data_IF_033795024640
#
_entry.id   IF_033795024640
#
_cell.length_a   1.000
_cell.length_b   1.000
_cell.length_c   1.000
_cell.angle_alpha   90.00
_cell.angle_beta   90.00
_cell.angle_gamma   90.00
#
_symmetry.space_group_name_H-M   'P 1'
#
loop_
_entity.id
_entity.type
_entity.pdbx_description
1 polymer ?
#
# COMPACT_ATOMS: atom_id res chain seq x y z
N UNK A 1 43.32 39.83 58.92
CA UNK A 1 41.82 39.27 59.28
C UNK A 1 41.29 38.92 57.93
N UNK A 2 41.03 37.70 58.46
CA UNK A 2 40.09 36.57 57.02
C UNK A 2 38.80 37.91 56.57
N UNK A 3 38.48 37.63 55.21
CA UNK A 3 37.23 36.68 54.95
C UNK A 3 37.96 36.95 53.27
N UNK A 4 37.63 35.60 52.26
CA UNK A 4 38.01 35.23 51.14
C UNK A 4 36.53 34.68 50.91
N UNK A 5 35.86 35.20 50.14
CA UNK A 5 34.46 34.50 50.17
C UNK A 5 34.60 33.63 48.76
N UNK A 6 34.54 32.19 48.78
CA UNK A 6 34.34 32.07 47.81
C UNK A 6 33.14 31.18 47.09
N UNK A 7 33.14 31.79 45.92
CA UNK A 7 31.49 31.51 44.90
C UNK A 7 31.96 30.35 45.03
N UNK A 8 30.81 29.24 44.94
CA UNK A 8 30.80 27.78 44.03
C UNK A 8 29.45 27.86 43.34
N UNK A 9 30.00 28.04 41.98
CA UNK A 9 29.14 27.75 40.74
C UNK A 9 28.82 26.61 40.62
N UNK A 10 27.05 25.98 41.20
CA UNK A 10 26.55 24.76 40.75
C UNK A 10 26.45 24.89 39.32
N UNK A 11 27.12 23.94 38.38
CA UNK A 11 26.89 23.83 37.04
C UNK A 11 25.68 22.45 37.45
N UNK A 12 24.31 22.80 37.37
CA UNK A 12 23.52 21.74 36.64
C UNK A 12 23.48 21.58 35.27
N UNK A 13 24.35 20.17 34.88
CA UNK A 13 24.11 19.60 33.59
C UNK A 13 22.77 19.01 33.64
N UNK A 14 21.85 19.94 32.46
CA UNK A 14 20.84 19.42 32.43
C UNK A 14 20.71 18.03 31.14
N UNK A 15 20.99 17.11 31.46
CA UNK A 15 20.68 16.15 30.67
C UNK A 15 20.01 16.22 29.71
N UNK A 16 20.08 16.06 28.24
CA UNK A 16 18.99 16.23 27.89
C UNK A 16 18.62 14.63 27.15
N UNK A 17 17.76 14.21 27.84
CA UNK A 17 17.43 13.07 27.74
C UNK A 17 16.92 13.21 26.18
N UNK A 18 17.19 12.69 25.03
CA UNK A 18 16.70 12.40 23.70
C UNK A 18 15.50 11.50 23.98
N UNK A 19 14.42 11.89 23.90
CA UNK A 19 13.08 10.51 23.92
C UNK A 19 13.28 10.30 22.91
N UNK A 20 13.81 8.55 22.36
CA UNK A 20 13.95 8.15 20.99
C UNK A 20 12.17 8.42 20.88
N UNK A 21 12.04 9.14 19.67
CA UNK A 21 10.68 8.98 19.11
C UNK A 21 9.98 7.83 18.70
N UNK A 22 8.83 7.41 19.43
CA UNK A 22 8.07 6.54 18.89
C UNK A 22 7.95 5.73 17.45
N UNK A 23 8.30 4.68 17.34
CA UNK A 23 8.80 4.49 16.15
C UNK A 23 7.59 3.75 15.28
N UNK A 24 6.51 3.50 15.98
CA UNK A 24 5.19 3.51 15.24
C UNK A 24 4.33 4.62 15.52
N UNK A 25 4.36 5.91 15.87
CA UNK A 25 3.37 7.09 15.74
C UNK A 25 1.97 6.34 15.38
N UNK A 26 1.42 5.81 14.51
CA UNK A 26 -0.16 5.61 13.91
C UNK A 26 0.08 4.18 14.49
N UNK A 27 0.32 3.40 15.40
CA UNK A 27 0.06 1.87 15.93
C UNK A 27 -0.60 2.43 16.94
N UNK A 28 -1.69 1.98 17.77
CA UNK A 28 -2.38 2.48 19.02
C UNK A 28 -1.36 1.18 19.99
N UNK A 29 -1.06 1.78 21.13
CA UNK A 29 -0.84 0.37 21.89
C UNK A 29 -0.84 -0.42 21.88
N UNK A 30 -0.67 -1.80 22.52
CA UNK A 30 -1.13 -3.29 22.12
C UNK A 30 -0.23 -4.38 21.79
N UNK A 31 -0.76 -5.81 21.79
CA UNK A 31 -0.17 -6.72 21.83
C UNK A 31 0.72 -6.44 20.62
N UNK A 32 -0.11 -5.92 18.97
CA UNK A 32 0.97 -6.45 18.16
C UNK A 32 1.57 -5.19 18.05
N UNK A 33 1.69 -3.65 18.49
CA UNK A 33 2.44 -2.90 18.07
C UNK A 33 4.09 -3.65 18.91
N UNK A 34 4.12 -4.33 20.44
CA UNK A 34 4.77 -4.83 21.46
C UNK A 34 5.21 -5.85 20.60
N UNK A 35 4.66 -6.67 19.79
CA UNK A 35 5.83 -7.91 18.72
C UNK A 35 5.88 -7.52 17.46
N UNK A 36 5.59 -6.48 17.50
CA UNK A 36 6.46 -5.97 15.77
C UNK A 36 7.57 -4.98 16.25
N UNK A 37 7.95 -4.48 17.51
CA UNK A 37 8.80 -3.68 18.10
C UNK A 37 9.58 -4.46 18.94
N UNK A 38 9.27 -5.64 19.58
CA UNK A 38 10.02 -6.85 19.94
C UNK A 38 10.77 -7.67 19.56
N UNK A 39 9.87 -7.91 18.08
CA UNK A 39 10.83 -9.19 17.42
C UNK A 39 11.94 -8.13 16.25
N UNK A 40 11.17 -6.80 16.06
CA UNK A 40 12.67 -6.14 15.21
C UNK A 40 13.60 -5.72 16.18
N UNK A 41 13.33 -5.82 17.59
CA UNK A 41 14.77 -5.48 18.67
C UNK A 41 15.16 -7.12 18.67
N UNK A 42 14.71 -7.88 18.45
CA UNK A 42 15.77 -8.76 19.16
C UNK A 42 16.42 -9.70 17.49
N UNK A 43 15.50 -9.58 16.77
CA UNK A 43 16.36 -9.90 15.39
C UNK A 43 17.32 -8.89 14.87
N UNK A 44 17.73 -7.92 15.46
CA UNK A 44 18.95 -6.74 15.09
C UNK A 44 20.09 -6.78 15.99
N UNK A 45 19.57 -7.47 17.25
CA UNK A 45 20.56 -7.47 18.65
C UNK A 45 21.46 -8.53 18.42
N UNK A 46 23.26 -8.39 18.28
CA UNK A 46 24.17 -9.39 17.96
C UNK A 46 23.78 -10.16 19.62
N UNK A 47 23.42 -11.10 19.93
CA UNK A 47 22.83 -11.65 21.19
C UNK A 47 21.93 -12.24 21.96
N UNK A 48 20.73 -12.17 20.80
CA UNK A 48 19.22 -12.15 21.09
C UNK A 48 19.46 -14.05 20.50
N UNK A 49 18.27 -14.50 20.98
CA UNK A 49 18.22 -16.03 20.73
C UNK A 49 17.42 -15.90 18.98
N UNK A 50 16.54 -14.87 18.76
CA UNK A 50 16.42 -14.55 17.54
C UNK A 50 17.33 -14.23 16.48
N UNK A 51 18.24 -13.29 16.52
CA UNK A 51 19.42 -12.97 15.73
C UNK A 51 18.97 -13.12 14.54
N UNK A 52 19.01 -12.36 13.09
CA UNK A 52 18.81 -12.74 12.08
C UNK A 52 20.08 -11.67 11.16
N UNK A 53 20.84 -11.77 10.93
CA UNK A 53 21.96 -11.67 9.55
C UNK A 53 21.59 -10.61 8.77
N UNK A 54 22.02 -9.39 8.96
CA UNK A 54 21.07 -8.09 7.98
C UNK A 54 21.08 -8.96 6.68
N UNK A 55 21.76 -9.64 6.12
CA UNK A 55 21.40 -9.99 4.57
C UNK A 55 20.24 -10.80 4.71
N UNK A 56 19.84 -11.78 5.74
CA UNK A 56 18.48 -12.45 5.73
C UNK A 56 17.13 -11.92 6.50
N UNK A 57 17.57 -10.28 6.62
CA UNK A 57 16.17 -9.66 7.02
C UNK A 57 15.31 -9.54 5.86
N UNK A 58 14.46 -10.36 5.88
CA UNK A 58 14.10 -10.08 4.24
C UNK A 58 12.06 -9.94 4.54
N UNK A 59 11.01 -8.77 4.97
CA UNK A 59 9.69 -9.19 5.57
C UNK A 59 9.09 -9.37 4.22
N UNK A 60 8.29 -9.86 3.68
CA UNK A 60 7.90 -9.72 2.59
C UNK A 60 6.08 -8.95 3.14
N UNK A 61 5.23 -8.11 2.46
CA UNK A 61 3.89 -7.69 2.60
C UNK A 61 3.22 -8.15 1.30
N UNK A 62 1.95 -8.81 2.22
CA UNK A 62 0.69 -8.60 0.41
C UNK A 62 0.39 -7.03 0.82
N UNK A 63 -0.31 -6.98 -0.74
CA UNK A 63 -0.73 -5.57 -1.18
C UNK A 63 -2.49 -4.74 -0.80
N UNK A 64 -3.07 -5.76 -1.67
CA UNK A 64 -4.30 -5.38 -1.36
C UNK A 64 -4.72 -6.00 0.24
N UNK A 65 -5.94 -5.19 0.51
CA UNK A 65 -6.38 -5.15 2.07
C UNK A 65 -4.93 -5.35 2.90
N UNK A 66 -3.65 -5.17 2.34
CA UNK A 66 -2.87 -5.18 3.86
C UNK A 66 -1.58 -3.54 3.93
N UNK A 67 -1.27 -3.14 2.62
CA UNK A 67 -0.83 -1.74 2.34
C UNK A 67 -1.97 -0.42 1.66
N UNK A 68 -3.09 -0.89 1.01
CA UNK A 68 -3.59 -0.53 0.68
C UNK A 68 -5.04 -0.78 1.10
N UNK A 69 -6.47 -0.08 0.46
CA UNK A 69 -7.50 -0.88 0.29
C UNK A 69 -7.92 -1.69 -0.68
N UNK A 70 -8.86 -3.02 -0.65
CA UNK A 70 -8.81 -3.79 -1.72
C UNK A 70 -10.76 -3.55 -1.63
N UNK A 71 -11.06 -2.67 -1.18
CA UNK A 71 -12.65 -2.41 -1.24
C UNK A 71 -13.12 -1.11 -2.01
N UNK A 72 -14.20 -1.10 -2.63
CA UNK A 72 -15.30 -2.58 -2.89
C UNK A 72 -14.62 -3.86 -3.58
N UNK A 73 -13.69 -3.45 -4.16
CA UNK A 73 -12.67 -4.58 -5.31
C UNK A 73 -11.46 -3.90 -5.03
N UNK A 74 -10.61 -5.01 -6.01
CA UNK A 74 -9.36 -4.68 -6.06
C UNK A 74 -8.96 -3.29 -7.10
N UNK A 75 -8.04 -2.47 -7.07
CA UNK A 75 -7.91 -1.33 -7.66
C UNK A 75 -7.33 -1.72 -9.41
N UNK A 76 -6.23 -2.98 -9.54
CA UNK A 76 -6.11 -3.21 -10.46
C UNK A 76 -7.97 -4.07 -11.20
N UNK A 77 -8.21 -4.38 -10.82
CA UNK A 77 -9.50 -4.91 -11.26
C UNK A 77 -10.29 -3.20 -11.89
N UNK A 78 -10.49 -2.28 -11.00
CA UNK A 78 -11.10 -1.24 -11.27
C UNK A 78 -10.91 -0.81 -12.44
N UNK A 79 -9.14 -0.34 -12.72
CA UNK A 79 -8.31 -0.29 -13.49
C UNK A 79 -8.37 -0.98 -15.16
N UNK A 80 -9.04 -2.44 -15.00
CA UNK A 80 -9.05 -2.90 -16.37
C UNK A 80 -10.40 -3.00 -16.35
N UNK A 81 -11.41 -2.80 -15.60
CA UNK A 81 -12.88 -2.08 -16.03
C UNK A 81 -12.96 -0.53 -16.84
N UNK A 82 -12.24 0.02 -16.43
CA UNK A 82 -12.17 1.86 -16.86
C UNK A 82 -11.50 1.54 -18.31
N UNK A 83 -10.42 0.55 -18.54
CA UNK A 83 -9.62 0.28 -19.35
C UNK A 83 -10.32 -0.34 -20.85
N UNK A 84 -11.48 -1.44 -20.18
CA UNK A 84 -12.22 -1.96 -21.55
C UNK A 84 -13.13 -0.65 -21.88
N UNK A 85 -13.55 0.30 -20.99
CA UNK A 85 -14.61 1.34 -21.38
C UNK A 85 -14.10 2.27 -22.12
N UNK A 86 -12.69 2.52 -21.54
CA UNK A 86 -11.76 3.63 -22.42
C UNK A 86 -10.99 3.09 -24.21
N UNK A 87 -11.57 1.66 -24.25
CA UNK A 87 -11.13 0.91 -25.62
C UNK A 87 -12.47 0.68 -26.57
N UNK A 88 -13.26 1.30 -25.14
CA UNK A 88 -14.85 0.29 -25.87
C UNK A 88 -15.37 1.14 -27.86
N UNK A 89 -15.01 2.76 -27.97
CA UNK A 89 -15.09 3.04 -29.45
C UNK A 89 -14.07 2.02 -30.84
N UNK A 90 -13.01 1.36 -29.79
CA UNK A 90 -12.28 0.41 -31.04
C UNK A 90 -12.78 -1.08 -31.73
N UNK A 91 -13.48 -1.06 -30.48
CA UNK A 91 -14.04 -2.44 -29.97
C UNK A 91 -15.79 -2.64 -29.98
N UNK A 92 -16.53 -2.25 -31.13
CA UNK A 92 -17.81 -2.84 -31.49
C UNK A 92 -18.35 -4.21 -30.36
N UNK A 93 -17.97 -4.95 -31.16
CA UNK A 93 -18.55 -6.49 -30.66
C UNK A 93 -18.91 -6.60 -29.02
N UNK A 94 -17.81 -5.49 -28.67
CA UNK A 94 -18.17 -5.38 -27.13
C UNK A 94 -19.27 -5.13 -26.34
N UNK A 95 -20.71 -4.39 -27.54
CA UNK A 95 -21.49 -4.02 -26.96
C UNK A 95 -22.54 -5.23 -26.92
N UNK A 96 -21.93 -6.41 -27.41
CA UNK A 96 -22.61 -7.59 -27.46
C UNK A 96 -21.96 -9.25 -27.21
N UNK A 97 -20.46 -8.59 -26.72
CA UNK A 97 -19.71 -9.50 -26.29
C UNK A 97 -19.70 -10.17 -24.82
N UNK A 98 -19.73 -10.88 -23.44
CA UNK A 98 -19.59 -11.05 -22.48
C UNK A 98 -18.31 -11.26 -21.76
N UNK A 99 -17.67 -10.90 -21.28
CA UNK A 99 -18.53 -9.75 -19.98
C UNK A 99 -17.74 -8.73 -20.31
N UNK A 100 -17.67 -8.02 -21.43
CA UNK A 100 -17.38 -6.76 -21.78
C UNK A 100 -18.67 -5.45 -21.78
N UNK A 101 -19.95 -6.66 -22.54
CA UNK A 101 -21.44 -5.62 -22.24
C UNK A 101 -21.64 -5.04 -20.97
N UNK A 102 -21.33 -5.99 -20.16
CA UNK A 102 -21.74 -5.83 -18.65
C UNK A 102 -20.98 -4.83 -17.91
N UNK A 103 -19.75 -4.29 -18.56
CA UNK A 103 -18.55 -3.84 -18.11
C UNK A 103 -19.56 -2.22 -18.42
N UNK A 104 -19.80 -2.32 -20.02
CA UNK A 104 -19.94 -1.34 -19.92
C UNK A 104 -21.30 -0.27 -19.82
N UNK A 105 -22.35 -1.81 -19.35
CA UNK A 105 -23.56 -1.07 -18.75
C UNK A 105 -23.17 -1.06 -17.62
N UNK A 106 -21.76 -1.18 -16.71
CA UNK A 106 -21.94 -1.06 -15.12
C UNK A 106 -23.06 -2.02 -14.52
N UNK A 107 -22.87 -2.95 -15.05
CA UNK A 107 -23.79 -4.26 -14.06
C UNK A 107 -22.38 -4.60 -13.45
N UNK A 108 -21.95 -4.71 -12.64
CA UNK A 108 -20.92 -5.26 -12.03
C UNK A 108 -21.17 -6.39 -11.15
N UNK A 109 -22.39 -7.38 -10.73
CA UNK A 109 -22.68 -8.30 -10.60
C UNK A 109 -22.83 -9.33 -11.44
N UNK A 110 -23.27 -8.80 -12.53
CA UNK A 110 -22.98 -10.09 -13.81
C UNK A 110 -21.50 -10.02 -14.22
N UNK A 111 -20.60 -8.95 -14.39
CA UNK A 111 -19.33 -8.98 -14.16
C UNK A 111 -18.26 -9.98 -13.19
N UNK A 112 -19.06 -9.94 -11.67
CA UNK A 112 -18.72 -10.51 -11.26
C UNK A 112 -18.72 -11.84 -11.26
N UNK A 113 -20.11 -12.56 -11.83
CA UNK A 113 -20.97 -14.03 -12.10
C UNK A 113 -19.63 -13.88 -13.18
N UNK A 114 -19.19 -13.64 -13.78
CA UNK A 114 -18.27 -14.19 -14.77
C UNK A 114 -17.04 -14.66 -14.36
N UNK A 115 -16.50 -14.65 -12.93
CA UNK A 115 -15.93 -15.20 -11.95
C UNK A 115 -14.48 -15.29 -12.76
N UNK A 116 -13.59 -16.25 -13.19
CA UNK A 116 -12.27 -16.79 -13.37
C UNK A 116 -11.84 -16.21 -14.65
N UNK A 117 -12.80 -17.13 -15.88
CA UNK A 117 -12.92 -17.46 -17.06
C UNK A 117 -13.18 -15.57 -17.36
N UNK A 118 -14.36 -14.90 -17.12
CA UNK A 118 -14.46 -13.37 -17.46
C UNK A 118 -13.69 -12.54 -16.86
N UNK A 119 -12.67 -12.56 -15.94
CA UNK A 119 -12.10 -11.87 -15.20
C UNK A 119 -10.45 -12.19 -16.08
N UNK A 120 -10.01 -13.18 -16.50
CA UNK A 120 -9.27 -13.61 -17.45
C UNK A 120 -9.72 -12.97 -19.14
N UNK A 121 -10.45 -12.56 -19.64
CA UNK A 121 -10.88 -12.12 -20.72
C UNK A 121 -10.30 -10.65 -20.87
N UNK A 122 -11.07 -10.52 -19.57
CA UNK A 122 -10.68 -8.85 -19.40
C UNK A 122 -9.35 -8.21 -19.39
N UNK A 123 -9.04 -9.34 -18.39
CA UNK A 123 -7.14 -8.75 -18.30
C UNK A 123 -6.06 -8.81 -19.16
N UNK A 124 -6.98 -10.02 -20.30
CA UNK A 124 -6.19 -10.49 -21.84
C UNK A 124 -6.21 -9.32 -22.44
N UNK A 125 -7.29 -8.64 -22.96
CA UNK A 125 -7.38 -7.01 -23.62
C UNK A 125 -7.30 -6.19 -23.00
N UNK A 126 -6.76 -6.36 -21.79
CA UNK A 126 -6.54 -4.82 -21.33
C UNK A 126 -4.97 -4.82 -20.53
N UNK A 127 -3.93 -5.67 -20.71
CA UNK A 127 -2.66 -6.11 -20.39
C UNK A 127 -2.12 -6.51 -21.19
N UNK A 128 -2.17 -6.43 -22.23
CA UNK A 128 -1.74 -7.17 -23.45
C UNK A 128 -1.44 -6.40 -24.96
N UNK A 129 -0.58 -7.12 -25.44
CA UNK A 129 -0.80 -6.16 -27.28
C UNK A 129 0.52 -5.14 -27.03
N UNK A 130 0.90 -4.39 -25.94
CA UNK A 130 1.89 -2.99 -25.39
C UNK A 130 2.93 -3.63 -24.88
N UNK A 131 4.16 -2.40 -24.82
CA UNK A 131 5.10 -2.37 -23.94
C UNK A 131 5.01 -1.82 -22.44
N UNK A 132 5.96 -2.50 -21.50
CA UNK A 132 5.71 -2.15 -20.55
C UNK A 132 5.87 -0.60 -19.64
N UNK A 133 6.64 0.14 -21.08
CA UNK A 133 6.31 1.75 -21.02
C UNK A 133 4.97 2.01 -21.17
N UNK A 134 4.56 1.87 -22.05
CA UNK A 134 3.16 2.42 -22.38
C UNK A 134 2.00 1.34 -21.41
N UNK A 135 2.05 0.44 -20.54
CA UNK A 135 1.45 -0.26 -19.93
C UNK A 135 1.50 0.63 -19.00
N UNK A 136 3.05 1.13 -18.37
CA UNK A 136 3.28 2.31 -17.31
C UNK A 136 2.37 3.50 -17.19
N UNK A 137 2.71 4.05 -18.63
CA UNK A 137 1.95 5.32 -18.39
C UNK A 137 0.57 5.11 -18.30
N UNK A 138 0.32 4.22 -19.08
CA UNK A 138 -1.57 4.00 -18.82
C UNK A 138 -2.09 3.88 -17.54
N UNK A 139 -1.41 3.11 -16.91
CA UNK A 139 -1.69 3.14 -15.40
C UNK A 139 -1.48 4.46 -14.71
N UNK A 140 -0.40 5.32 -14.83
CA UNK A 140 0.43 6.39 -14.09
C UNK A 140 -1.17 7.48 -14.98
N UNK A 141 -1.41 7.56 -15.62
CA UNK A 141 -2.26 8.56 -16.52
C UNK A 141 -4.04 8.22 -15.70
N UNK A 142 -4.16 7.13 -15.39
CA UNK A 142 -5.33 6.66 -15.00
C UNK A 142 -5.45 6.59 -13.24
N UNK A 143 -4.77 6.61 -12.59
CA UNK A 143 -4.02 6.53 -11.15
C UNK A 143 -4.49 8.43 -10.62
N UNK A 144 -4.22 9.43 -11.78
CA UNK A 144 -4.28 10.92 -11.33
C UNK A 144 -5.90 11.20 -11.42
N UNK A 145 -6.52 10.48 -12.44
CA UNK A 145 -7.86 10.51 -12.79
C UNK A 145 -8.91 9.98 -11.68
N UNK A 146 -9.11 8.70 -11.63
CA UNK A 146 -9.14 7.92 -10.78
C UNK A 146 -9.93 8.10 -10.03
N UNK A 147 -11.13 7.59 -9.13
CA UNK A 147 -11.79 8.20 -7.81
C UNK A 147 -12.13 6.74 -7.59
N UNK A 148 -12.15 6.37 -6.21
CA UNK A 148 -12.38 5.46 -5.63
C UNK A 148 -14.63 5.64 -5.70
N UNK A 149 -14.45 4.47 -6.11
CA UNK A 149 -16.24 4.81 -6.31
C UNK A 149 -17.23 5.13 -5.47
N UNK A 150 -17.26 4.67 -4.72
CA UNK A 150 -17.95 5.10 -2.77
C UNK A 150 -17.86 6.55 -2.06
N UNK A 151 -16.41 6.10 -2.02
CA UNK A 151 -15.51 7.63 -1.22
C UNK A 151 -15.30 8.96 -1.90
N UNK A 152 -15.49 8.63 -3.50
CA UNK A 152 -15.06 10.13 -4.55
C UNK A 152 -13.93 10.66 -4.00
N UNK A 153 -12.94 10.25 -3.50
CA UNK A 153 -11.10 10.45 -3.10
C UNK A 153 -10.53 9.93 -4.39
N UNK A 154 -9.51 10.28 -4.33
CA UNK A 154 -8.02 9.77 -5.27
C UNK A 154 -8.21 8.39 -4.78
#
# INVERSE_FOLDING_TARGET
MRVMTVIFCLFVSVMNSAVAADPLPSWNAGPTKDAIINFVKCATNDGCPLYIPPQDRIAVFDNDGTLWSEQPAYFQLMFALDRVKAMADQHPEWKTEQPFQAILENDFKAVAASGKEGLLKIMAVTHSGMTTDEFEETVRSWIKTARHPQRKVP
#
